data_IF_830177237941
#
_entry.id   IF_830177237941
#
_cell.length_a   1.000
_cell.length_b   1.000
_cell.length_c   1.000
_cell.angle_alpha   90.00
_cell.angle_beta   90.00
_cell.angle_gamma   90.00
#
_symmetry.space_group_name_H-M   'P 1'
#
loop_
_entity.id
_entity.type
_entity.pdbx_description
1 polymer ?
#
# COMPACT_ATOMS: atom_id res chain seq x y z
N UNK A 1 -28.26 7.39 14.78
CA UNK A 1 -28.41 6.07 14.23
C UNK A 1 -26.87 6.40 13.13
N UNK A 2 -25.88 5.21 13.21
CA UNK A 2 -24.83 5.26 12.28
C UNK A 2 -25.47 5.11 10.69
N UNK A 3 -25.34 6.22 10.05
CA UNK A 3 -25.18 5.93 8.82
C UNK A 3 -24.40 4.99 7.84
N UNK A 4 -24.98 3.73 7.61
CA UNK A 4 -24.15 2.46 7.42
C UNK A 4 -23.69 2.53 5.90
N UNK A 5 -22.76 3.22 5.75
CA UNK A 5 -21.83 3.18 4.52
C UNK A 5 -21.36 1.74 3.88
N UNK A 6 -22.33 2.42 2.87
CA UNK A 6 -22.37 0.57 1.44
C UNK A 6 -21.05 0.98 1.50
N UNK A 7 -20.78 -1.27 1.47
CA UNK A 7 -19.46 -1.32 1.35
C UNK A 7 -18.84 -0.69 0.03
N UNK A 8 -18.00 -0.42 -0.45
CA UNK A 8 -16.80 -0.46 -1.52
C UNK A 8 -17.06 -1.33 -2.57
N UNK A 9 -17.18 -1.46 -3.66
CA UNK A 9 -16.79 -3.00 -4.65
C UNK A 9 -15.36 -2.87 -4.79
N UNK A 10 -15.26 -3.99 -4.67
CA UNK A 10 -13.91 -4.06 -4.86
C UNK A 10 -13.62 -4.38 -6.13
N UNK A 11 -12.37 -3.98 -7.04
CA UNK A 11 -12.25 -4.53 -8.60
C UNK A 11 -10.46 -4.83 -8.31
N UNK A 12 -10.40 -5.48 -8.74
CA UNK A 12 -8.62 -6.08 -9.75
C UNK A 12 -7.86 -5.79 -10.69
N UNK A 13 -7.15 -5.34 -10.55
CA UNK A 13 -6.48 -5.03 -11.65
C UNK A 13 -5.71 -5.87 -12.35
N UNK A 14 -5.58 -6.09 -13.65
CA UNK A 14 -4.29 -7.06 -13.99
C UNK A 14 -2.80 -6.92 -13.18
N UNK A 15 -2.41 -5.48 -12.76
CA UNK A 15 -1.14 -5.78 -11.93
C UNK A 15 -1.14 -6.10 -10.82
N UNK A 16 -2.25 -6.39 -10.24
CA UNK A 16 -2.63 -6.98 -8.70
C UNK A 16 -2.43 -8.44 -8.82
N UNK A 17 -3.77 -9.06 -9.71
CA UNK A 17 -3.80 -10.41 -9.62
C UNK A 17 -2.39 -11.20 -10.69
N UNK A 18 -1.28 -10.09 -11.06
CA UNK A 18 0.13 -10.65 -11.56
C UNK A 18 0.64 -10.61 -10.09
N UNK A 19 0.62 -9.75 -9.42
CA UNK A 19 1.59 -9.51 -7.78
C UNK A 19 1.08 -10.64 -7.09
N UNK A 20 0.05 -10.32 -6.98
CA UNK A 20 -0.81 -12.17 -6.25
C UNK A 20 -0.57 -13.20 -6.58
N UNK A 21 -0.42 -13.89 -7.68
CA UNK A 21 0.14 -14.88 -8.60
C UNK A 21 1.89 -14.81 -7.78
N UNK A 22 2.43 -14.10 -8.29
CA UNK A 22 4.13 -14.14 -7.69
C UNK A 22 4.21 -14.26 -6.43
N UNK A 23 3.89 -13.47 -5.70
CA UNK A 23 3.93 -13.71 -4.27
C UNK A 23 3.00 -14.54 -3.10
N UNK A 24 2.78 -15.48 -3.94
CA UNK A 24 1.58 -16.27 -3.42
C UNK A 24 0.65 -15.74 -2.77
N UNK A 25 -0.67 -14.57 -2.66
CA UNK A 25 -1.51 -13.84 -2.38
C UNK A 25 -2.89 -14.11 -2.85
N UNK A 26 -3.67 -14.87 -2.46
CA UNK A 26 -5.09 -15.00 -2.13
C UNK A 26 -5.82 -13.61 -2.12
N UNK A 27 -7.24 -13.32 -2.75
CA UNK A 27 -7.79 -12.25 -2.58
C UNK A 27 -8.14 -12.38 -0.95
N UNK A 28 -8.46 -13.38 -0.61
CA UNK A 28 -8.99 -13.11 0.98
C UNK A 28 -7.51 -12.60 1.63
N UNK A 29 -6.72 -12.85 1.41
CA UNK A 29 -5.69 -12.65 2.18
C UNK A 29 -5.50 -10.69 1.91
N UNK A 30 -5.71 -10.65 0.96
CA UNK A 30 -5.28 -9.07 1.00
C UNK A 30 -6.80 -8.02 1.15
N UNK A 31 -7.77 -8.74 1.10
CA UNK A 31 -8.98 -8.36 1.83
C UNK A 31 -9.15 -8.07 3.01
N UNK A 32 -8.41 -9.14 4.31
CA UNK A 32 -7.92 -8.73 5.13
C UNK A 32 -6.56 -7.63 5.50
N UNK A 33 -6.34 -7.54 4.14
CA UNK A 33 -5.17 -6.00 4.65
C UNK A 33 -5.90 -4.78 4.76
N UNK A 34 -7.00 -5.02 3.55
CA UNK A 34 -7.97 -3.83 2.93
C UNK A 34 -8.73 -3.15 4.04
N UNK A 35 -9.10 -4.47 5.47
CA UNK A 35 -10.13 -4.44 6.35
C UNK A 35 -9.67 -4.04 7.33
N UNK A 36 -8.65 -4.76 7.79
CA UNK A 36 -7.53 -4.09 9.48
C UNK A 36 -6.59 -4.14 8.97
N UNK A 37 -5.92 -2.87 8.44
CA UNK A 37 -4.37 -2.65 8.56
C UNK A 37 -3.99 -2.32 9.12
N UNK A 38 -2.70 -2.45 9.45
CA UNK A 38 -2.24 -2.20 10.69
C UNK A 38 -0.98 -1.12 10.51
N UNK A 39 -0.92 -0.52 9.21
CA UNK A 39 -0.18 0.79 8.67
C UNK A 39 -1.15 1.03 7.60
N UNK A 40 -1.24 2.51 7.35
CA UNK A 40 -2.05 2.95 6.02
C UNK A 40 -1.13 3.98 5.75
N UNK A 41 -0.30 3.91 4.42
CA UNK A 41 0.28 5.07 4.32
C UNK A 41 0.01 5.91 2.69
N UNK A 42 0.51 6.95 2.15
CA UNK A 42 0.19 7.62 0.71
C UNK A 42 1.24 6.45 0.19
N UNK A 43 0.10 6.06 -1.00
CA UNK A 43 0.75 5.11 -2.26
C UNK A 43 1.62 6.31 -3.11
N UNK A 44 2.76 5.81 -3.82
CA UNK A 44 3.76 6.29 -4.30
C UNK A 44 2.74 6.95 -5.80
N UNK A 45 1.59 6.39 -6.15
CA UNK A 45 1.54 6.95 -7.19
C UNK A 45 0.02 8.26 -6.93
N UNK A 46 -0.01 9.27 -7.52
CA UNK A 46 -1.30 10.05 -6.69
C UNK A 46 -2.47 9.16 -6.83
N UNK A 47 -3.09 10.24 -5.48
CA UNK A 47 -4.71 9.75 -4.93
C UNK A 47 -4.81 7.69 -4.93
N UNK A 48 -3.49 7.33 -4.39
CA UNK A 48 -3.25 6.07 -4.27
C UNK A 48 -2.92 5.94 -2.25
N UNK A 49 -3.65 4.79 -2.02
CA UNK A 49 -3.42 4.61 -0.22
C UNK A 49 -2.74 3.19 -0.58
N UNK A 50 -1.50 3.21 0.36
CA UNK A 50 -1.03 1.95 0.62
C UNK A 50 -1.26 1.37 2.12
N UNK A 51 -1.77 0.17 1.98
CA UNK A 51 -2.22 -0.51 3.27
C UNK A 51 -1.51 -1.83 3.75
N UNK A 52 -0.78 -1.89 4.81
CA UNK A 52 0.13 -2.62 5.16
C UNK A 52 -0.50 -3.55 6.71
N UNK A 53 -0.17 -5.16 6.18
CA UNK A 53 -0.56 -6.06 8.06
C UNK A 53 0.87 -6.52 7.94
N UNK A 54 1.45 -7.14 9.27
CA UNK A 54 2.24 -7.58 9.65
C UNK A 54 2.19 -8.83 9.66
N UNK A 55 3.18 -10.28 9.15
CA UNK A 55 2.95 -11.68 9.31
C UNK A 55 4.20 -12.54 9.05
N UNK A 56 3.89 -13.65 9.17
CA UNK A 56 5.59 -14.18 9.58
C UNK A 56 5.34 -14.55 10.76
N UNK A 57 6.66 -15.19 11.54
CA UNK A 57 7.24 -15.37 12.89
C UNK A 57 7.85 -14.47 13.24
N UNK A 58 8.01 -14.49 14.67
CA UNK A 58 8.72 -13.75 15.06
C UNK A 58 10.60 -13.78 14.46
N UNK A 59 10.80 -15.05 14.37
CA UNK A 59 11.89 -14.93 13.08
C UNK A 59 12.19 -14.34 12.28
N UNK A 60 11.29 -14.74 11.44
CA UNK A 60 11.22 -13.98 10.06
C UNK A 60 9.70 -13.95 10.08
N UNK A 61 9.68 -12.16 9.94
CA UNK A 61 8.98 -11.18 10.11
C UNK A 61 8.39 -10.71 8.10
N UNK A 62 7.91 -10.55 7.95
CA UNK A 62 7.53 -9.46 6.82
C UNK A 62 6.13 -8.96 6.73
N UNK A 63 6.10 -7.99 5.77
CA UNK A 63 5.10 -7.00 5.55
C UNK A 63 4.46 -7.72 4.59
N UNK A 64 2.97 -7.70 4.52
CA UNK A 64 2.08 -7.84 3.19
C UNK A 64 1.32 -6.29 2.89
N UNK A 65 1.65 -5.86 1.50
CA UNK A 65 1.07 -4.39 1.44
C UNK A 65 -0.10 -4.41 0.09
N UNK A 66 -0.77 -3.81 0.38
CA UNK A 66 -1.78 -3.37 -1.13
C UNK A 66 -2.04 -2.47 -1.24
N UNK A 67 -1.98 -1.79 -2.31
CA UNK A 67 -1.98 -0.51 -3.02
C UNK A 67 -3.22 -0.19 -3.72
N UNK A 68 -4.11 0.93 -3.20
CA UNK A 68 -5.44 0.77 -3.47
C UNK A 68 -5.67 2.34 -4.00
N UNK A 69 -6.57 2.37 -4.91
CA UNK A 69 -7.81 3.75 -5.87
C UNK A 69 -8.66 3.70 -5.03
N UNK A 70 -9.45 4.71 -4.43
CA UNK A 70 -10.80 4.96 -4.30
C UNK A 70 -11.27 5.61 -5.44
N UNK A 71 -12.54 4.74 -6.82
CA UNK A 71 -12.72 5.70 -7.76
C UNK A 71 -14.34 6.00 -7.50
N UNK A 72 -14.90 6.43 -7.45
CA UNK A 72 -16.92 6.62 -6.74
C UNK A 72 -16.86 5.46 -5.70
N UNK A 73 -17.76 4.47 -6.18
CA UNK A 73 -18.33 3.47 -5.25
C UNK A 73 -17.72 2.16 -5.62
N UNK A 74 -16.05 2.49 -6.13
CA UNK A 74 -15.21 0.89 -6.29
C UNK A 74 -13.99 1.29 -5.66
N UNK A 75 -13.09 0.13 -5.24
CA UNK A 75 -12.20 0.25 -4.72
C UNK A 75 -11.51 -0.43 -5.37
N UNK A 76 -10.49 0.11 -6.32
CA UNK A 76 -9.60 -0.53 -7.29
C UNK A 76 -8.01 -1.08 -6.90
N UNK A 77 -7.97 -2.39 -6.52
CA UNK A 77 -6.68 -2.61 -6.30
C UNK A 77 -5.66 -2.57 -7.25
N UNK A 78 -4.88 -1.89 -7.32
CA UNK A 78 -3.64 -1.42 -8.09
C UNK A 78 -2.66 -2.42 -8.03
N UNK A 79 -2.20 -2.90 -6.78
CA UNK A 79 -1.31 -4.27 -6.48
C UNK A 79 -1.19 -4.51 -5.16
N UNK A 80 -0.74 -5.60 -5.39
CA UNK A 80 -0.22 -6.47 -3.32
C UNK A 80 1.33 -7.07 -3.46
N UNK A 81 1.94 -7.16 -2.83
CA UNK A 81 2.99 -7.22 -2.59
C UNK A 81 3.85 -7.77 -1.17
N UNK A 82 4.62 -8.92 -0.88
CA UNK A 82 5.09 -9.22 0.65
C UNK A 82 6.69 -8.66 0.33
N UNK A 83 7.43 -7.88 1.99
CA UNK A 83 8.13 -7.24 1.91
C UNK A 83 8.77 -8.44 2.98
N UNK A 84 10.42 -8.78 2.55
CA UNK A 84 10.70 -9.54 3.32
C UNK A 84 11.65 -8.90 4.54
N UNK A 85 10.63 -8.40 5.41
CA UNK A 85 11.50 -7.72 6.94
C UNK A 85 10.08 -6.63 7.39
N UNK A 86 10.47 -5.52 8.27
CA UNK A 86 9.37 -5.13 8.79
C UNK A 86 10.57 -3.44 8.06
N UNK A 87 9.40 -2.79 7.84
CA UNK A 87 9.70 -1.14 7.30
C UNK A 87 10.12 -0.67 8.56
N UNK A 88 10.87 0.82 8.60
CA UNK A 88 10.48 1.59 9.36
C UNK A 88 9.14 2.42 9.01
N UNK A 89 8.58 3.09 9.52
CA UNK A 89 7.61 3.72 9.40
C UNK A 89 8.07 5.35 8.56
N UNK A 90 8.22 5.84 7.73
CA UNK A 90 8.57 7.04 7.19
C UNK A 90 8.52 8.02 8.40
N UNK A 91 9.30 8.30 8.41
CA UNK A 91 10.03 9.30 9.63
C UNK A 91 9.87 10.92 8.55
N UNK A 92 9.00 11.83 9.13
CA UNK A 92 9.19 12.98 8.65
C UNK A 92 10.31 13.59 8.46
N UNK A 93 11.34 13.40 9.00
CA UNK A 93 12.86 13.79 9.03
C UNK A 93 13.57 13.25 7.57
N UNK A 94 13.01 12.16 7.21
CA UNK A 94 13.75 11.05 6.20
C UNK A 94 13.00 11.97 5.12
N UNK A 95 11.57 12.36 4.96
CA UNK A 95 10.60 12.65 3.95
C UNK A 95 11.03 13.78 3.63
N UNK A 96 11.53 14.73 4.52
CA UNK A 96 11.90 16.13 4.21
C UNK A 96 13.41 16.18 3.32
N UNK A 97 14.39 15.00 4.12
CA UNK A 97 15.68 14.93 3.42
C UNK A 97 15.88 14.14 1.96
N UNK A 98 14.87 13.21 1.56
CA UNK A 98 14.59 12.95 0.33
C UNK A 98 14.02 14.45 -0.82
N UNK A 99 12.97 15.29 -0.09
CA UNK A 99 12.57 15.93 -1.19
C UNK A 99 13.27 17.14 -0.99
N UNK A 100 14.07 17.60 -0.04
CA UNK A 100 15.17 18.66 -0.30
C UNK A 100 16.53 17.98 -1.25
N UNK A 101 17.19 16.71 -1.54
CA UNK A 101 17.82 16.08 -2.80
C UNK A 101 16.96 15.86 -4.25
N UNK A 102 15.59 15.91 -4.09
CA UNK A 102 15.05 15.79 -5.34
C UNK A 102 14.98 17.38 -6.17
N UNK A 103 14.78 18.32 -4.57
CA UNK A 103 14.74 19.43 -5.36
C UNK A 103 16.16 20.40 -5.52
N UNK A 104 17.13 19.84 -5.26
CA UNK A 104 18.21 20.26 -5.40
C UNK A 104 18.84 19.14 -6.75
N UNK A 105 18.66 18.03 -7.03
CA UNK A 105 18.86 17.71 -8.71
C UNK A 105 17.98 18.55 -9.72
N UNK A 106 16.97 18.76 -9.48
CA UNK A 106 16.01 19.63 -10.53
C UNK A 106 16.60 20.88 -10.89
N UNK A 107 17.26 21.93 -9.37
CA UNK A 107 17.73 22.78 -9.93
C UNK A 107 19.13 22.82 -10.27
N UNK A 108 19.67 21.65 -10.25
CA UNK A 108 21.25 21.50 -11.07
C UNK A 108 21.13 21.21 -12.94
N UNK A 109 20.16 21.47 -13.25
CA UNK A 109 19.83 21.30 -14.96
C UNK A 109 19.53 22.83 -15.51
N UNK A 110 20.77 24.08 -14.85
CA UNK A 110 20.61 25.30 -15.85
C UNK A 110 21.90 25.42 -16.32
#
# INVERSE_FOLDING_TARGET
MPILKNPKTLTWTAHSRAKMRYYGLSEARVKRIIHSPKRIEEGIAPKTVAMMQSAGSPKHPYELWAMLQDVGQKRKVISAWRYPGITKPGSEITLNLLKQAFEESDSGEK
#
